data_IF_712802183670
#
_entry.id   IF_712802183670
#
_cell.length_a   1.000
_cell.length_b   1.000
_cell.length_c   1.000
_cell.angle_alpha   90.00
_cell.angle_beta   90.00
_cell.angle_gamma   90.00
#
_symmetry.space_group_name_H-M   'P 1'
#
loop_
_entity.id
_entity.type
_entity.pdbx_description
1 polymer ?
#
# COMPACT_ATOMS: atom_id res chain seq x y z
N UNK A 1 -83.66 44.56 22.32
CA UNK A 1 -83.67 44.45 20.62
C UNK A 1 -82.45 43.59 20.25
N UNK A 2 -83.52 42.45 19.86
CA UNK A 2 -82.78 41.39 19.18
C UNK A 2 -81.53 41.25 18.67
N UNK A 3 -80.81 39.61 18.65
CA UNK A 3 -81.42 38.86 17.87
C UNK A 3 -79.89 37.73 18.29
N UNK A 4 -80.53 36.57 18.13
CA UNK A 4 -80.08 35.35 17.27
C UNK A 4 -78.45 34.97 17.52
N UNK A 5 -78.08 33.68 18.33
CA UNK A 5 -78.37 32.40 17.69
C UNK A 5 -76.81 32.01 17.07
N UNK A 6 -76.34 30.86 16.96
CA UNK A 6 -76.92 29.48 16.96
C UNK A 6 -75.44 28.51 17.26
N UNK A 7 -75.25 27.30 18.18
CA UNK A 7 -74.97 25.88 17.38
C UNK A 7 -73.11 25.80 18.17
N UNK A 8 -72.94 24.89 18.24
CA UNK A 8 -73.06 23.68 18.83
C UNK A 8 -72.03 22.57 19.31
N UNK A 9 -72.05 21.61 19.88
CA UNK A 9 -71.52 20.28 20.04
C UNK A 9 -70.15 20.16 21.33
N UNK A 10 -70.61 19.58 22.63
CA UNK A 10 -70.57 18.55 23.15
C UNK A 10 -69.63 17.22 22.14
N UNK A 11 -68.35 16.90 23.15
CA UNK A 11 -67.85 16.58 24.57
C UNK A 11 -67.01 15.23 24.29
N UNK A 12 -65.78 15.70 25.97
CA UNK A 12 -65.54 14.76 26.63
C UNK A 12 -64.35 14.04 26.10
N UNK A 13 -63.30 14.08 26.49
CA UNK A 13 -62.56 12.96 27.41
C UNK A 13 -61.53 11.65 26.55
N UNK A 14 -60.38 11.06 27.01
CA UNK A 14 -59.93 10.78 27.47
C UNK A 14 -58.46 10.50 27.67
N UNK A 15 -58.00 10.80 29.00
CA UNK A 15 -56.56 10.73 29.44
C UNK A 15 -55.99 9.32 29.83
N UNK A 16 -54.85 8.40 29.09
CA UNK A 16 -54.38 7.45 29.25
C UNK A 16 -53.23 7.21 29.11
N UNK A 17 -51.96 7.21 29.94
CA UNK A 17 -50.58 6.68 30.48
C UNK A 17 -50.21 5.66 29.48
N UNK A 18 -48.29 6.42 29.26
CA UNK A 18 -47.56 5.58 28.60
C UNK A 18 -46.58 4.95 29.04
N UNK A 19 -46.18 3.81 28.85
CA UNK A 19 -45.08 3.20 29.89
C UNK A 19 -43.81 3.78 29.91
N UNK A 20 -42.75 3.27 30.79
CA UNK A 20 -41.25 3.80 30.64
C UNK A 20 -40.46 2.45 29.78
N UNK A 21 -40.04 2.54 28.63
CA UNK A 21 -39.23 2.15 27.33
C UNK A 21 -37.78 1.84 28.72
N UNK A 22 -37.31 0.78 28.75
CA UNK A 22 -36.38 0.25 29.24
C UNK A 22 -35.26 0.66 28.00
N UNK A 23 -34.18 1.74 28.58
CA UNK A 23 -33.19 1.77 27.19
C UNK A 23 -32.36 0.12 27.27
N UNK A 24 -32.10 -0.11 25.70
CA UNK A 24 -30.86 -0.75 25.70
C UNK A 24 -30.03 0.00 25.46
N UNK A 25 -28.90 -0.79 26.67
CA UNK A 25 -27.24 -0.30 26.81
C UNK A 25 -26.94 -0.41 25.08
N UNK A 26 -26.66 0.19 24.40
CA UNK A 26 -25.65 -0.23 23.28
C UNK A 26 -24.23 -0.31 23.99
N UNK A 27 -23.74 -1.33 23.78
CA UNK A 27 -22.12 -1.47 24.08
C UNK A 27 -21.14 -1.09 22.82
N UNK A 28 -21.14 0.70 23.06
CA UNK A 28 -20.51 0.97 21.75
C UNK A 28 -19.13 0.08 22.04
N UNK A 29 -19.18 -1.00 20.68
CA UNK A 29 -17.94 -1.48 19.99
C UNK A 29 -16.68 -0.41 20.18
N UNK A 30 -15.34 -0.26 20.85
CA UNK A 30 -14.55 0.99 20.68
C UNK A 30 -14.36 0.85 19.63
N UNK A 31 -14.19 1.40 18.71
CA UNK A 31 -13.80 1.56 16.80
C UNK A 31 -12.49 0.91 16.76
N UNK A 32 -12.45 0.08 15.86
CA UNK A 32 -11.43 -1.09 15.70
C UNK A 32 -10.44 0.38 15.41
N UNK A 33 -9.00 -0.02 16.53
CA UNK A 33 -8.11 1.29 16.29
C UNK A 33 -7.15 0.92 14.91
N UNK A 34 -7.31 1.39 13.49
CA UNK A 34 -6.65 1.71 12.55
C UNK A 34 -5.10 1.48 13.28
N UNK A 35 -4.63 0.11 12.76
CA UNK A 35 -2.87 0.88 12.89
C UNK A 35 -2.34 1.91 11.93
N UNK A 36 -0.97 2.67 12.58
CA UNK A 36 -0.84 3.80 11.87
C UNK A 36 0.35 3.07 10.65
N UNK A 37 0.60 3.92 9.67
CA UNK A 37 1.37 2.73 8.56
C UNK A 37 3.09 2.69 9.18
N UNK A 38 2.96 3.49 9.97
CA UNK A 38 4.68 2.68 10.96
C UNK A 38 4.33 1.52 11.82
N UNK A 39 3.35 1.32 12.53
CA UNK A 39 2.64 0.11 13.01
C UNK A 39 2.49 -0.96 11.71
N UNK A 40 1.95 -0.95 10.59
CA UNK A 40 1.62 -1.55 9.67
C UNK A 40 2.69 -2.47 9.14
N UNK A 41 3.86 -1.17 8.80
CA UNK A 41 5.28 -1.91 7.92
C UNK A 41 6.18 -2.23 9.25
N UNK A 42 6.30 -2.00 10.15
CA UNK A 42 7.11 -2.99 11.47
C UNK A 42 6.23 -4.32 11.83
N UNK A 43 4.68 -4.64 11.26
CA UNK A 43 4.23 -5.95 11.55
C UNK A 43 4.36 -6.93 10.04
N UNK A 44 4.59 -5.79 9.38
CA UNK A 44 4.60 -6.67 7.88
C UNK A 44 5.79 -7.22 7.34
N UNK A 45 7.04 -6.73 7.95
CA UNK A 45 8.32 -6.32 8.10
C UNK A 45 8.78 -7.89 8.65
N UNK A 46 8.15 -8.41 9.89
CA UNK A 46 8.59 -9.43 11.03
C UNK A 46 9.79 -9.52 11.44
N UNK A 47 10.21 -8.56 11.71
CA UNK A 47 11.76 -8.55 11.94
C UNK A 47 12.70 -8.48 11.68
N UNK A 48 12.32 -8.47 9.74
CA UNK A 48 13.03 -7.76 8.51
C UNK A 48 13.71 -6.84 8.44
N UNK A 49 15.54 -6.78 8.44
CA UNK A 49 16.30 -6.01 8.76
C UNK A 49 16.89 -5.11 7.43
N UNK A 50 16.82 -5.74 6.11
CA UNK A 50 17.02 -5.24 4.65
C UNK A 50 15.90 -6.00 4.05
N UNK A 51 15.36 -5.11 2.89
CA UNK A 51 14.87 -5.18 1.80
C UNK A 51 15.23 -5.26 0.39
N UNK A 52 14.95 -5.41 -0.85
CA UNK A 52 15.04 -6.02 -2.35
C UNK A 52 13.79 -5.35 -2.51
N UNK A 53 13.56 -4.09 -3.62
CA UNK A 53 12.32 -4.06 -4.52
C UNK A 53 12.99 -3.77 -5.62
N UNK A 54 12.04 -4.12 -6.49
CA UNK A 54 11.86 -4.24 -7.94
C UNK A 54 11.65 -2.62 -8.06
N UNK A 55 11.50 -1.69 -9.11
CA UNK A 55 11.02 -0.29 -9.09
C UNK A 55 9.71 -0.70 -10.40
N UNK A 56 10.07 -0.84 -11.23
CA UNK A 56 9.50 -1.85 -12.67
C UNK A 56 7.88 -1.89 -12.23
N UNK A 57 7.06 -1.66 -12.17
CA UNK A 57 6.01 -2.44 -11.68
C UNK A 57 5.12 -1.93 -10.51
N UNK A 58 6.26 -1.90 -9.99
CA UNK A 58 5.57 -1.95 -8.21
C UNK A 58 5.74 -0.43 -7.47
N UNK A 59 6.83 0.43 -7.93
CA UNK A 59 6.83 1.91 -7.59
C UNK A 59 6.66 2.64 -8.53
N UNK A 60 7.06 2.51 -10.17
CA UNK A 60 7.14 2.84 -11.16
C UNK A 60 5.43 2.85 -11.35
N UNK A 61 5.02 3.36 -12.66
CA UNK A 61 4.21 3.79 -13.04
C UNK A 61 4.03 1.95 -14.53
N UNK A 62 5.07 2.78 -15.02
CA UNK A 62 5.68 1.29 -16.22
C UNK A 62 6.12 0.52 -15.97
N UNK A 63 5.59 -0.83 -16.70
CA UNK A 63 5.42 -2.08 -16.85
C UNK A 63 6.90 -2.65 -17.37
N UNK A 64 7.40 -1.69 -18.11
CA UNK A 64 8.66 -3.03 -18.83
C UNK A 64 10.13 -1.57 -18.93
N UNK A 65 11.10 -2.31 -19.42
CA UNK A 65 12.45 -1.57 -18.99
C UNK A 65 12.57 -0.47 -20.35
N UNK A 66 11.72 -0.79 -21.25
CA UNK A 66 11.77 -0.39 -22.49
C UNK A 66 10.87 1.29 -22.29
N UNK A 67 9.97 1.31 -21.19
CA UNK A 67 9.11 2.43 -21.35
C UNK A 67 9.89 3.41 -20.41
N UNK A 68 11.00 2.88 -19.95
CA UNK A 68 12.18 3.80 -19.26
C UNK A 68 12.60 4.78 -19.83
N UNK A 69 13.10 4.33 -21.17
CA UNK A 69 13.78 4.95 -22.28
C UNK A 69 12.60 6.75 -22.49
N UNK A 70 11.35 6.17 -22.03
CA UNK A 70 10.61 7.34 -22.67
C UNK A 70 10.63 8.64 -21.45
N UNK A 71 10.00 7.89 -20.30
CA UNK A 71 9.65 8.67 -19.17
C UNK A 71 10.04 7.83 -17.67
N UNK A 72 9.86 8.44 -16.93
CA UNK A 72 9.69 7.27 -15.53
C UNK A 72 8.66 7.94 -14.61
N UNK A 73 7.65 7.40 -13.85
CA UNK A 73 6.58 7.72 -12.83
C UNK A 73 6.21 7.12 -12.01
N UNK A 74 6.67 7.71 -10.62
CA UNK A 74 6.39 7.36 -9.42
C UNK A 74 5.25 7.10 -9.02
N UNK A 75 4.40 5.90 -8.66
CA UNK A 75 3.30 6.20 -8.12
C UNK A 75 3.02 7.04 -7.17
N UNK A 76 2.31 8.01 -6.73
CA UNK A 76 1.93 8.45 -5.50
C UNK A 76 1.86 8.02 -4.40
N UNK A 77 0.91 6.67 -4.55
CA UNK A 77 0.43 5.78 -3.65
C UNK A 77 1.31 5.11 -2.74
N UNK A 78 3.28 5.18 -3.08
CA UNK A 78 3.87 4.36 -2.16
C UNK A 78 4.73 5.04 -1.71
N UNK A 79 4.61 6.49 -1.95
CA UNK A 79 6.07 6.85 -1.45
C UNK A 79 6.21 7.18 0.16
N UNK A 80 4.82 7.49 0.97
CA UNK A 80 5.03 7.33 2.11
C UNK A 80 5.51 6.01 2.82
N UNK A 81 4.77 4.98 1.81
CA UNK A 81 5.16 3.45 1.62
C UNK A 81 7.11 3.33 1.99
N UNK A 82 7.65 3.48 1.44
CA UNK A 82 9.02 3.55 0.22
C UNK A 82 9.73 4.29 2.12
N UNK A 83 9.07 5.56 2.59
CA UNK A 83 9.76 6.51 3.32
C UNK A 83 9.94 5.86 4.35
N UNK A 84 8.58 5.18 4.85
CA UNK A 84 8.63 4.16 6.25
C UNK A 84 9.03 2.81 6.10
N UNK A 85 9.05 2.17 5.35
CA UNK A 85 10.37 1.18 4.89
C UNK A 85 11.37 1.33 5.03
N UNK A 86 11.87 2.54 4.41
CA UNK A 86 13.18 2.91 4.97
C UNK A 86 13.93 3.63 5.79
N UNK A 87 13.01 3.98 6.75
CA UNK A 87 12.89 4.44 8.55
C UNK A 87 13.21 2.74 9.19
N UNK A 88 12.56 1.99 8.76
CA UNK A 88 12.79 0.35 9.21
C UNK A 88 13.73 -0.84 9.30
N UNK A 89 13.96 -0.38 7.85
CA UNK A 89 14.56 -1.31 7.19
C UNK A 89 15.77 -0.69 6.13
N UNK A 90 16.99 -1.82 5.47
CA UNK A 90 17.56 -1.04 4.72
C UNK A 90 17.18 -1.70 3.67
N UNK A 91 16.57 -0.38 2.91
CA UNK A 91 16.07 -0.73 1.80
C UNK A 91 17.11 -0.74 -0.13
N UNK A 92 16.99 -1.31 -0.44
CA UNK A 92 17.77 -1.14 -1.80
C UNK A 92 16.68 -1.25 -2.80
N UNK A 93 16.50 -0.40 -3.94
CA UNK A 93 15.81 -0.39 -5.05
C UNK A 93 16.40 -0.96 -6.41
N UNK A 94 15.95 -2.25 -7.10
CA UNK A 94 16.66 -2.19 -8.11
C UNK A 94 15.71 -1.94 -9.54
N UNK A 95 16.46 -1.85 -10.56
CA UNK A 95 15.59 -1.63 -11.89
C UNK A 95 16.87 -2.33 -12.91
N UNK A 96 15.88 -3.19 -14.42
CA UNK A 96 16.45 -3.20 -15.53
C UNK A 96 16.60 -2.14 -16.22
N UNK A 97 17.92 -1.71 -16.78
CA UNK A 97 17.53 -0.76 -17.85
C UNK A 97 18.05 -1.23 -19.22
N UNK A 98 18.32 -0.18 -19.71
CA UNK A 98 18.60 -0.39 -21.48
C UNK A 98 19.95 0.30 -21.69
N UNK A 99 20.08 1.76 -20.94
CA UNK A 99 20.84 2.50 -21.29
C UNK A 99 20.89 3.67 -20.04
N UNK A 100 21.77 4.63 -20.07
CA UNK A 100 21.85 5.51 -18.61
C UNK A 100 20.62 6.54 -18.82
N UNK A 101 20.27 6.88 -20.02
CA UNK A 101 19.21 7.81 -20.00
C UNK A 101 18.08 7.69 -19.12
N UNK A 102 17.79 6.13 -19.14
CA UNK A 102 16.66 5.45 -18.50
C UNK A 102 17.35 5.78 -16.52
N UNK A 103 18.35 5.67 -16.34
CA UNK A 103 18.75 5.52 -15.33
C UNK A 103 18.63 7.00 -14.66
N UNK A 104 18.87 7.90 -15.43
CA UNK A 104 18.81 9.44 -14.97
C UNK A 104 17.43 9.55 -15.04
N UNK A 105 16.13 9.12 -15.46
CA UNK A 105 15.20 9.51 -16.05
C UNK A 105 14.19 9.24 -14.51
N UNK A 106 14.66 7.80 -14.09
CA UNK A 106 14.24 7.36 -13.14
C UNK A 106 15.12 7.59 -11.44
N UNK A 107 16.06 8.13 -11.69
CA UNK A 107 16.74 9.12 -10.38
C UNK A 107 15.87 10.14 -10.22
N UNK A 108 15.49 10.89 -11.46
CA UNK A 108 14.88 12.25 -11.41
C UNK A 108 13.28 12.11 -11.09
N UNK A 109 12.74 11.42 -11.16
CA UNK A 109 11.33 10.71 -10.86
C UNK A 109 11.13 10.40 -9.46
N UNK A 110 11.85 9.93 -8.88
CA UNK A 110 12.26 9.79 -7.16
C UNK A 110 12.56 10.92 -6.40
N UNK A 111 13.59 11.75 -7.34
CA UNK A 111 14.16 12.76 -6.56
C UNK A 111 13.15 14.00 -6.67
N UNK A 112 12.03 14.10 -7.76
CA UNK A 112 10.93 15.07 -7.81
C UNK A 112 9.73 14.56 -6.70
N UNK A 113 9.64 13.21 -6.27
CA UNK A 113 8.67 13.29 -5.19
C UNK A 113 9.16 13.31 -4.06
N UNK A 114 10.31 13.58 -4.33
CA UNK A 114 11.33 14.01 -2.43
C UNK A 114 11.80 12.94 -1.17
N UNK A 115 11.61 11.52 -2.62
CA UNK A 115 12.28 10.33 -1.16
C UNK A 115 13.60 10.24 -0.86
N UNK A 116 14.39 11.18 -1.77
CA UNK A 116 16.11 11.12 -1.30
C UNK A 116 16.20 12.63 -0.29
N UNK A 117 15.44 13.14 0.39
CA UNK A 117 15.26 14.11 1.21
C UNK A 117 15.82 13.32 2.92
N UNK A 118 16.13 14.40 3.58
CA UNK A 118 16.87 14.25 4.72
C UNK A 118 15.89 12.97 6.05
N UNK A 119 16.30 11.99 6.32
CA UNK A 119 15.62 10.99 6.28
C UNK A 119 15.36 9.79 5.82
N UNK A 120 15.04 10.29 4.72
CA UNK A 120 14.63 9.57 3.65
C UNK A 120 15.34 8.41 2.71
N UNK A 121 15.10 8.07 1.32
CA UNK A 121 15.96 6.60 1.04
C UNK A 121 17.15 7.35 0.96
N UNK A 122 18.31 6.62 0.68
CA UNK A 122 19.85 6.91 0.15
C UNK A 122 20.03 6.60 -1.51
N UNK A 123 19.90 7.53 -2.28
CA UNK A 123 20.05 7.20 -3.35
C UNK A 123 21.56 6.40 -4.24
N UNK A 124 22.03 6.15 -3.05
CA UNK A 124 23.25 4.92 -3.75
C UNK A 124 22.58 3.35 -3.31
N UNK A 125 21.76 3.35 -2.78
CA UNK A 125 20.60 2.30 -3.08
C UNK A 125 20.06 1.83 -4.03
N UNK A 126 20.10 3.09 -4.74
CA UNK A 126 19.12 2.49 -6.25
C UNK A 126 20.50 1.56 -7.00
N UNK A 127 19.84 0.46 -7.66
CA UNK A 127 21.09 0.00 -8.41
C UNK A 127 20.25 -0.40 -9.46
N UNK A 128 20.98 -0.31 -10.39
CA UNK A 128 20.85 -0.47 -11.78
C UNK A 128 21.53 -1.46 -12.67
N UNK A 129 20.86 -2.33 -13.50
CA UNK A 129 21.20 -3.49 -14.40
C UNK A 129 20.66 -3.78 -15.56
N UNK A 130 21.56 -4.49 -16.97
CA UNK A 130 20.89 -4.30 -17.89
C UNK A 130 20.25 -5.85 -18.45
N UNK A 131 20.27 -6.51 -17.18
CA UNK A 131 19.87 -8.30 -17.71
C UNK A 131 19.24 -8.41 -16.47
N UNK A 132 17.84 -9.21 -16.66
CA UNK A 132 17.33 -10.15 -15.50
C UNK A 132 18.25 -11.22 -14.44
N UNK A 133 18.97 -11.62 -14.92
CA UNK A 133 20.35 -12.42 -14.02
C UNK A 133 20.92 -11.48 -13.31
N UNK A 134 21.30 -10.25 -13.81
CA UNK A 134 21.88 -8.95 -13.12
C UNK A 134 21.14 -8.70 -11.77
N UNK A 135 19.90 -8.22 -12.26
CA UNK A 135 18.57 -8.07 -10.76
C UNK A 135 18.91 -9.48 -9.35
N UNK A 136 18.79 -10.87 -10.87
CA UNK A 136 19.13 -11.74 -9.20
C UNK A 136 19.73 -12.00 -8.27
N UNK A 137 21.27 -12.15 -9.31
CA UNK A 137 22.52 -11.49 -8.72
C UNK A 137 23.21 -10.59 -7.70
N UNK A 138 22.25 -9.20 -7.72
CA UNK A 138 22.02 -7.91 -6.72
C UNK A 138 21.16 -8.88 -5.68
N UNK A 139 20.26 -9.27 -6.32
CA UNK A 139 19.25 -9.48 -4.32
C UNK A 139 20.17 -10.96 -3.86
N UNK A 140 20.78 -11.74 -4.58
CA UNK A 140 21.57 -12.91 -3.98
C UNK A 140 22.99 -12.29 -3.52
N UNK A 141 23.54 -11.22 -3.60
CA UNK A 141 24.27 -11.09 -3.06
C UNK A 141 24.27 -9.67 -1.67
N UNK A 142 23.05 -9.06 -2.14
CA UNK A 142 22.38 -8.31 -1.05
C UNK A 142 22.37 -9.36 0.04
N UNK A 143 21.35 -10.43 -0.17
CA UNK A 143 21.13 -11.31 1.22
C UNK A 143 20.22 -10.80 2.01
N UNK A 144 18.73 -9.95 1.17
CA UNK A 144 17.98 -9.25 2.00
C UNK A 144 16.84 -10.37 2.63
N UNK A 145 16.42 -9.88 3.96
CA UNK A 145 15.14 -10.54 4.48
C UNK A 145 13.68 -10.56 3.55
N UNK A 146 13.79 -9.59 2.93
CA UNK A 146 12.70 -9.26 1.67
C UNK A 146 13.07 -8.94 0.70
N UNK A 147 12.30 -9.80 -0.43
CA UNK A 147 12.07 -9.32 -2.04
C UNK A 147 10.91 -8.97 -2.37
N UNK A 148 10.91 -7.48 -2.69
CA UNK A 148 9.82 -7.53 -3.65
C UNK A 148 9.66 -7.53 -5.34
N UNK A 149 9.09 -8.33 -6.07
CA UNK A 149 9.21 -7.96 -7.97
C UNK A 149 7.59 -8.38 -8.40
N UNK A 150 7.44 -8.30 -9.34
CA UNK A 150 6.65 -8.38 -10.18
C UNK A 150 6.80 -9.78 -10.59
N UNK A 151 8.16 -10.15 -11.54
CA UNK A 151 8.45 -11.09 -11.86
C UNK A 151 8.16 -12.48 -10.89
N UNK A 152 6.73 -13.48 -11.73
CA UNK A 152 6.74 -14.91 -10.66
C UNK A 152 8.02 -15.68 -10.85
N UNK A 153 8.66 -15.78 -11.99
CA UNK A 153 9.79 -16.38 -12.53
C UNK A 153 11.21 -16.31 -11.27
N UNK A 154 11.31 -14.60 -11.27
CA UNK A 154 12.20 -14.04 -10.29
C UNK A 154 12.16 -14.50 -8.59
N UNK A 155 10.78 -14.46 -8.31
CA UNK A 155 10.14 -15.09 -7.01
C UNK A 155 10.40 -15.72 -6.68
N UNK A 156 10.00 -17.33 -7.80
CA UNK A 156 10.13 -18.74 -7.85
C UNK A 156 11.76 -18.70 -7.51
N UNK A 157 12.69 -19.16 -8.45
CA UNK A 157 14.36 -18.59 -8.56
C UNK A 157 14.71 -18.18 -7.19
N UNK A 158 14.42 -16.93 -6.07
CA UNK A 158 14.91 -16.80 -4.96
C UNK A 158 14.02 -17.25 -3.82
N UNK A 159 12.91 -17.99 -4.12
CA UNK A 159 12.14 -18.52 -2.80
C UNK A 159 13.38 -19.47 -1.65
N UNK A 160 14.15 -20.10 -2.47
CA UNK A 160 14.94 -20.84 -1.68
C UNK A 160 16.40 -20.01 -0.84
N UNK A 161 16.07 -18.97 -0.91
CA UNK A 161 17.29 -17.93 -0.45
C UNK A 161 16.92 -16.57 0.50
N UNK A 162 15.56 -16.46 -0.06
CA UNK A 162 14.87 -14.91 0.47
C UNK A 162 14.20 -15.45 1.49
N UNK A 163 14.02 -14.76 2.90
CA UNK A 163 12.82 -15.11 4.38
C UNK A 163 11.75 -15.12 3.73
N UNK A 164 11.49 -13.95 3.12
CA UNK A 164 9.82 -13.33 2.94
C UNK A 164 10.12 -12.86 1.94
N UNK A 165 9.34 -13.07 0.53
CA UNK A 165 9.08 -12.35 -0.35
C UNK A 165 7.68 -12.19 -0.73
N UNK A 166 7.35 -10.41 -1.22
CA UNK A 166 6.42 -10.32 -1.73
C UNK A 166 5.98 -10.20 -3.39
N UNK A 167 5.11 -10.82 -4.16
CA UNK A 167 4.59 -10.92 -5.47
C UNK A 167 3.70 -10.34 -5.51
N UNK A 168 3.93 -8.70 -6.22
CA UNK A 168 3.15 -8.08 -7.06
C UNK A 168 2.64 -8.77 -7.86
N UNK A 169 1.12 -8.90 -7.92
CA UNK A 169 0.28 -9.85 -9.24
C UNK A 169 -1.08 -9.60 -9.12
N UNK A 170 -1.94 -9.29 -9.73
CA UNK A 170 -3.10 -9.20 -9.79
C UNK A 170 -4.18 -9.98 -9.61
N UNK A 171 -5.07 -10.08 -8.88
CA UNK A 171 -6.38 -10.94 -7.59
C UNK A 171 -6.18 -12.42 -8.20
N UNK A 172 -6.21 -13.03 -7.85
CA UNK A 172 -5.74 -14.44 -7.98
C UNK A 172 -4.95 -15.43 -8.58
N UNK A 173 -3.31 -14.69 -8.23
CA UNK A 173 -2.39 -15.37 -8.81
C UNK A 173 -2.35 -16.65 -8.12
N UNK A 174 -1.54 -17.75 -8.40
CA UNK A 174 -1.34 -18.71 -7.22
C UNK A 174 -0.10 -18.76 -6.28
N UNK A 175 -0.70 -19.41 -5.30
CA UNK A 175 0.38 -19.53 -4.76
C UNK A 175 1.64 -20.04 -5.13
N UNK A 176 2.90 -19.29 -4.85
CA UNK A 176 4.59 -19.74 -5.55
C UNK A 176 5.60 -20.93 -4.73
N UNK A 177 5.22 -20.01 -2.96
CA UNK A 177 5.48 -20.89 -2.29
C UNK A 177 5.29 -20.52 -1.11
N UNK A 178 5.68 -21.08 0.39
CA UNK A 178 5.11 -20.94 1.90
C UNK A 178 5.66 -19.18 2.09
N UNK A 179 6.78 -18.94 1.62
CA UNK A 179 7.31 -17.84 1.93
C UNK A 179 7.12 -16.54 0.96
N UNK A 180 6.02 -16.55 0.08
CA UNK A 180 5.56 -15.53 -0.98
C UNK A 180 4.61 -15.68 -0.56
N UNK A 181 4.00 -13.92 -0.61
CA UNK A 181 2.83 -13.15 -0.17
C UNK A 181 2.44 -12.71 -1.60
N UNK A 182 1.52 -12.59 -1.79
CA UNK A 182 0.60 -12.19 -3.18
C UNK A 182 0.05 -10.86 -2.31
N UNK A 183 0.09 -9.57 -3.14
CA UNK A 183 -0.63 -8.42 -3.26
C UNK A 183 -0.67 -8.01 -4.74
N UNK A 184 -1.66 -7.00 -4.57
CA UNK A 184 -2.23 -6.38 -5.99
C UNK A 184 -0.96 -5.30 -5.84
N UNK A 185 -0.30 -4.47 -4.58
CA UNK A 185 0.11 -2.96 -5.07
C UNK A 185 1.25 -3.40 -3.20
N UNK A 186 2.20 -2.43 -3.62
CA UNK A 186 2.76 -2.62 -2.55
C UNK A 186 1.90 -1.73 -1.67
N UNK A 187 1.41 -0.66 -1.92
CA UNK A 187 0.88 -0.19 -0.84
C UNK A 187 -0.22 -0.53 -0.35
N UNK A 188 -1.24 -1.44 -0.81
CA UNK A 188 -2.33 -2.57 -0.47
C UNK A 188 -1.67 -3.24 0.79
N UNK A 189 -0.25 -4.29 0.23
CA UNK A 189 0.26 -4.83 1.23
C UNK A 189 0.42 -4.33 2.61
N UNK A 190 0.73 -3.03 2.59
CA UNK A 190 1.16 -2.00 4.14
C UNK A 190 -0.18 -1.43 4.49
N UNK A 191 -1.52 -1.78 3.70
CA UNK A 191 -2.81 -1.18 3.98
C UNK A 191 -3.21 0.16 4.33
N UNK A 192 -2.30 0.77 2.96
CA UNK A 192 -2.95 1.77 2.26
C UNK A 192 -3.80 1.25 1.27
N UNK A 193 -4.61 2.14 0.80
CA UNK A 193 -5.91 2.01 -0.29
C UNK A 193 -5.19 2.19 -1.66
N UNK A 194 -5.01 1.25 -2.64
CA UNK A 194 -4.50 1.75 -3.87
C UNK A 194 -5.43 3.23 -4.56
N UNK A 195 -4.55 3.67 -4.92
CA UNK A 195 -4.40 4.88 -5.54
C UNK A 195 -5.45 4.72 -7.13
N UNK A 196 -6.92 4.05 -6.98
CA UNK A 196 -7.54 3.25 -7.96
C UNK A 196 -9.04 3.64 -7.86
N UNK A 197 -9.80 4.83 -7.44
CA UNK A 197 -11.30 3.99 -7.20
C UNK A 197 -12.09 5.91 -6.70
N UNK A 198 -11.60 6.20 -7.57
CA UNK A 198 -12.48 8.04 -7.49
C UNK A 198 -13.68 7.39 -8.92
N UNK A 199 -14.80 7.23 -7.98
CA UNK A 199 -15.81 7.02 -8.56
C UNK A 199 -16.43 7.95 -9.11
#
# INVERSE_FOLDING_TARGET
METTAEGTSTAIAKSLTQPIQRGVVIRDSPPATQLTLAQMVRRQLQGGRKMTCQLVGVILEESTSEDLQKHAVVRPAVVDVLLEVARSCDLYLLARVLDDESEALVLAALDAVGVFTVGGLNRNKVLFCSTEAGRTSFVRQLEPDWHVDVSSETISQLARFIRHQLHIAPAGAAPIATNVFGAESLECYFGLPASGGFI
#
